data_IF_327047237234
#
_entry.id   IF_327047237234
#
_cell.length_a   1.000
_cell.length_b   1.000
_cell.length_c   1.000
_cell.angle_alpha   90.00
_cell.angle_beta   90.00
_cell.angle_gamma   90.00
#
_symmetry.space_group_name_H-M   'P 1'
#
loop_
_entity.id
_entity.type
_entity.pdbx_description
1 polymer ?
#
# COMPACT_ATOMS: atom_id res chain seq x y z
N UNK A 1 0.59 17.14 1.22
CA UNK A 1 1.53 16.77 2.29
C UNK A 1 2.91 17.80 2.44
N UNK A 2 2.11 18.44 3.17
CA UNK A 2 3.74 19.73 3.41
C UNK A 2 4.64 19.51 4.19
N UNK A 3 5.09 17.80 4.64
CA UNK A 3 6.33 17.47 5.00
C UNK A 3 7.48 17.81 4.09
N UNK A 4 8.67 17.99 5.04
CA UNK A 4 10.31 17.85 4.02
C UNK A 4 10.74 16.65 3.92
N UNK A 5 10.73 15.69 5.13
CA UNK A 5 11.05 14.69 5.44
C UNK A 5 10.26 13.25 5.69
N UNK A 6 10.89 12.13 5.25
CA UNK A 6 10.02 10.90 5.34
C UNK A 6 9.88 10.38 6.96
N UNK A 7 9.09 11.39 7.84
CA UNK A 7 8.39 11.52 9.63
C UNK A 7 7.16 11.00 9.72
N UNK A 8 6.98 10.67 10.97
CA UNK A 8 5.44 10.71 11.00
C UNK A 8 4.38 12.17 10.45
N UNK A 9 5.21 13.54 10.84
CA UNK A 9 4.31 14.36 9.86
C UNK A 9 3.68 13.97 8.41
N UNK A 10 4.94 13.28 7.78
CA UNK A 10 4.45 12.58 6.30
C UNK A 10 3.31 11.72 5.98
N UNK A 11 3.27 10.96 7.19
CA UNK A 11 2.52 9.79 7.32
C UNK A 11 1.26 10.07 7.68
N UNK A 12 1.00 10.99 8.60
CA UNK A 12 -0.27 11.30 9.73
C UNK A 12 -1.27 12.49 8.19
N UNK A 13 -0.05 13.64 7.70
CA UNK A 13 -0.59 14.42 6.97
C UNK A 13 -1.57 14.11 5.25
N UNK A 14 -0.67 12.68 4.77
CA UNK A 14 -1.22 11.50 3.97
C UNK A 14 -2.54 10.93 4.59
N UNK A 15 -2.33 10.66 5.64
CA UNK A 15 -3.53 9.08 6.10
C UNK A 15 -4.59 10.32 6.24
N UNK A 16 -5.07 11.23 6.85
CA UNK A 16 -5.84 12.16 7.17
C UNK A 16 -6.57 12.26 6.10
N UNK A 17 -5.89 12.68 4.88
CA UNK A 17 -6.55 13.39 3.87
C UNK A 17 -7.03 12.35 2.89
N UNK A 18 -6.39 11.13 2.98
CA UNK A 18 -6.41 9.76 1.54
C UNK A 18 -8.06 9.54 2.69
N UNK A 19 -7.54 9.44 4.50
CA UNK A 19 -9.19 8.56 5.13
C UNK A 19 -10.02 9.66 4.54
N UNK A 20 -10.08 11.07 4.81
CA UNK A 20 -11.37 11.78 4.19
C UNK A 20 -11.63 11.73 2.84
N UNK A 21 -10.85 11.32 1.98
CA UNK A 21 -11.36 11.48 0.18
C UNK A 21 -11.87 9.50 0.30
N UNK A 22 -11.32 8.58 1.33
CA UNK A 22 -12.21 7.40 0.71
C UNK A 22 -13.32 7.26 1.97
N UNK A 23 -13.56 8.13 2.62
CA UNK A 23 -14.96 7.86 3.77
C UNK A 23 -16.01 8.89 3.18
N UNK A 24 -15.50 9.93 2.18
CA UNK A 24 -16.99 10.44 1.35
C UNK A 24 -17.00 9.86 0.09
N UNK A 25 -16.22 8.57 -0.16
CA UNK A 25 -16.38 8.11 -1.45
C UNK A 25 -16.45 8.76 -3.14
N UNK A 26 -14.46 9.50 -2.69
CA UNK A 26 -14.35 9.54 -3.79
C UNK A 26 -13.72 8.92 -4.97
N UNK A 27 -14.64 9.12 -5.74
CA UNK A 27 -14.24 8.24 -7.08
C UNK A 27 -13.14 7.98 -7.91
N UNK A 28 -12.23 9.22 -7.53
CA UNK A 28 -10.74 9.15 -7.87
C UNK A 28 -9.90 10.18 -7.11
N UNK A 29 -9.09 9.82 -6.27
CA UNK A 29 -8.09 10.65 -5.61
C UNK A 29 -6.52 10.90 -6.84
N UNK A 30 -6.10 11.91 -7.34
CA UNK A 30 -5.16 12.35 -7.60
C UNK A 30 -4.22 12.28 -6.77
N UNK A 31 -2.63 12.21 -7.25
CA UNK A 31 -1.73 12.13 -6.59
C UNK A 31 -1.48 11.53 -4.51
N UNK A 32 -2.31 10.38 -5.01
CA UNK A 32 -2.68 9.56 -3.91
C UNK A 32 -0.76 9.12 -2.90
N UNK A 33 0.13 9.25 -3.85
CA UNK A 33 1.03 8.25 -3.19
C UNK A 33 2.26 9.06 -3.41
N UNK A 34 3.33 9.43 -2.51
CA UNK A 34 4.98 9.94 -2.69
C UNK A 34 5.21 11.10 -3.00
N UNK A 35 4.31 11.84 -2.89
CA UNK A 35 4.38 13.31 -2.89
C UNK A 35 5.06 13.96 -1.75
N UNK A 36 5.42 14.78 -1.36
CA UNK A 36 5.51 15.74 -0.80
C UNK A 36 5.89 17.43 -0.55
N UNK A 37 6.31 18.09 0.47
CA UNK A 37 6.53 19.50 0.30
C UNK A 37 5.74 20.43 -0.74
N UNK A 38 4.16 20.02 -0.10
CA UNK A 38 3.37 20.72 -1.03
C UNK A 38 3.09 19.94 -2.27
N UNK A 39 3.30 18.96 -2.84
CA UNK A 39 3.54 18.51 -4.52
C UNK A 39 4.84 19.05 -5.27
N UNK A 40 6.30 19.54 -4.53
CA UNK A 40 6.95 20.05 -5.03
C UNK A 40 8.16 19.55 -5.08
N UNK A 41 7.84 17.62 -4.54
CA UNK A 41 9.25 17.09 -3.78
C UNK A 41 8.12 15.17 -4.68
N UNK A 42 8.65 14.17 -4.86
CA UNK A 42 8.54 13.00 -4.64
C UNK A 42 9.49 12.05 -4.11
N UNK A 43 8.94 10.74 -3.17
CA UNK A 43 10.33 10.28 -2.69
C UNK A 43 10.00 8.54 -3.05
N UNK A 44 10.43 7.62 -3.43
CA UNK A 44 10.18 6.35 -3.58
C UNK A 44 9.73 5.62 -2.29
N UNK A 45 10.49 6.30 -1.51
CA UNK A 45 10.58 5.55 0.00
C UNK A 45 8.61 5.64 0.63
N UNK A 46 8.86 7.51 0.24
CA UNK A 46 7.00 7.72 0.54
C UNK A 46 6.13 6.95 -0.15
N UNK A 47 6.41 6.89 -1.39
CA UNK A 47 5.69 5.91 -2.67
C UNK A 47 5.22 4.77 -1.81
N UNK A 48 6.58 3.83 -1.46
CA UNK A 48 6.00 2.77 -0.86
C UNK A 48 5.39 2.87 0.43
N UNK A 49 5.43 3.76 1.27
CA UNK A 49 4.71 4.18 3.00
C UNK A 49 3.26 4.62 2.26
N UNK A 50 3.14 5.31 1.31
CA UNK A 50 1.48 5.64 1.34
C UNK A 50 0.91 4.42 0.37
N UNK A 51 1.91 3.41 -0.39
CA UNK A 51 0.99 2.36 -0.76
C UNK A 51 0.46 1.06 0.05
N UNK A 52 1.58 1.06 1.18
CA UNK A 52 0.92 0.30 2.67
C UNK A 52 -0.05 0.83 3.52
N UNK A 53 -0.24 2.54 3.25
CA UNK A 53 -1.52 2.97 3.69
C UNK A 53 -2.50 2.72 2.86
N UNK A 54 -2.46 3.31 1.87
CA UNK A 54 -3.63 2.93 0.90
C UNK A 54 -4.06 1.35 1.09
N UNK A 55 -3.13 0.42 1.15
CA UNK A 55 -3.92 -0.73 1.15
C UNK A 55 -4.75 -0.93 2.44
N UNK A 56 -3.90 -0.41 3.67
CA UNK A 56 -4.66 -0.61 4.95
C UNK A 56 -6.22 0.09 5.11
N UNK A 57 -6.21 0.95 4.59
CA UNK A 57 -7.70 2.02 4.19
C UNK A 57 -8.46 1.00 3.39
N UNK A 58 -7.64 0.31 2.03
CA UNK A 58 -8.59 -0.47 1.17
C UNK A 58 -9.36 -1.48 1.87
N UNK A 59 -8.40 -2.49 2.75
CA UNK A 59 -8.65 -3.73 4.13
C UNK A 59 -9.63 -3.11 4.72
N UNK A 60 -9.63 -2.02 5.32
CA UNK A 60 -10.67 -1.40 6.37
C UNK A 60 -11.93 -1.42 5.45
N UNK A 61 -12.08 -0.88 4.44
CA UNK A 61 -13.47 -0.49 3.63
C UNK A 61 -14.17 -1.41 3.14
N UNK A 62 -13.13 -3.06 3.10
CA UNK A 62 -13.85 -4.54 2.98
C UNK A 62 -15.33 -4.77 3.86
N UNK A 63 -16.12 -5.37 3.03
CA UNK A 63 -17.34 -5.89 3.92
C UNK A 63 -17.04 -6.65 4.78
N UNK A 64 -17.29 -7.20 5.78
CA UNK A 64 -17.28 -7.90 7.07
C UNK A 64 -18.30 -8.81 6.76
N UNK A 65 -17.86 -10.13 6.29
CA UNK A 65 -18.67 -11.24 6.43
C UNK A 65 -19.22 -11.43 7.33
N UNK A 66 -20.55 -11.96 6.95
CA UNK A 66 -21.63 -12.28 8.03
C UNK A 66 -22.73 -13.49 7.41
N UNK A 67 -21.57 -14.79 7.72
CA UNK A 67 -22.40 -16.14 7.90
C UNK A 67 -22.52 -16.78 8.94
N UNK A 68 -22.88 -18.08 9.11
CA UNK A 68 -23.21 -18.80 10.06
C UNK A 68 -21.74 -19.35 10.81
N UNK A 69 -20.86 -19.48 9.84
CA UNK A 69 -19.27 -19.48 10.40
C UNK A 69 -19.07 -18.38 10.62
N UNK A 70 -18.56 -17.26 10.04
CA UNK A 70 -18.44 -16.03 10.91
C UNK A 70 -18.82 -15.41 12.13
N UNK A 71 -19.73 -15.84 12.27
CA UNK A 71 -20.55 -15.68 13.91
C UNK A 71 -20.14 -16.91 14.73
N UNK A 72 -19.50 -17.80 14.22
CA UNK A 72 -18.66 -18.80 15.39
C UNK A 72 -19.74 -19.25 16.38
N UNK A 73 -20.91 -19.48 16.07
CA UNK A 73 -21.50 -19.82 17.29
C UNK A 73 -21.47 -20.87 17.95
N UNK A 74 -20.94 -21.80 17.07
CA UNK A 74 -21.26 -23.82 17.59
C UNK A 74 -19.36 -23.52 17.85
N UNK A 75 -18.68 -22.52 17.59
CA UNK A 75 -16.98 -22.78 18.11
C UNK A 75 -17.29 -21.83 19.84
N UNK A 76 -18.23 -21.06 20.00
CA UNK A 76 -18.45 -20.75 20.92
C UNK A 76 -19.12 -21.55 21.77
N UNK A 77 -20.21 -22.25 21.47
CA UNK A 77 -20.31 -23.83 22.43
C UNK A 77 -19.40 -24.73 22.42
N UNK A 78 -18.74 -25.17 21.10
CA UNK A 78 -17.39 -25.94 21.79
C UNK A 78 -16.09 -25.67 22.61
N UNK A 79 -16.19 -24.11 22.96
CA UNK A 79 -15.01 -24.17 23.78
C UNK A 79 -15.99 -23.86 24.80
N UNK A 80 -16.90 -23.27 25.10
CA UNK A 80 -17.46 -22.73 26.25
C UNK A 80 -16.94 -21.87 27.38
N UNK A 81 -17.55 -21.63 28.21
CA UNK A 81 -16.70 -20.87 29.66
C UNK A 81 -15.55 -20.89 29.82
N UNK A 82 -15.27 -22.12 30.13
CA UNK A 82 -13.69 -22.26 30.86
C UNK A 82 -12.26 -22.40 29.39
N UNK A 83 -12.78 -22.70 28.28
CA UNK A 83 -12.01 -23.21 27.30
C UNK A 83 -11.47 -21.77 27.01
N UNK A 84 -10.16 -21.90 25.99
CA UNK A 84 -9.45 -21.01 25.34
C UNK A 84 -9.85 -21.03 23.34
N UNK A 85 -9.75 -20.34 22.93
CA UNK A 85 -10.01 -20.54 21.33
C UNK A 85 -8.55 -20.90 20.39
N UNK A 86 -7.62 -21.33 20.66
CA UNK A 86 -6.35 -20.81 20.05
C UNK A 86 -6.52 -22.71 19.62
N UNK A 87 -6.86 -23.25 20.11
CA UNK A 87 -7.14 -24.55 19.32
C UNK A 87 -8.63 -25.36 18.69
N UNK A 88 -9.70 -24.18 18.58
CA UNK A 88 -10.64 -24.45 17.63
C UNK A 88 -10.21 -24.27 16.55
N UNK A 89 -11.07 -25.35 15.61
CA UNK A 89 -11.07 -25.43 14.17
C UNK A 89 -11.09 -23.73 13.25
N UNK A 90 -11.89 -22.98 14.28
CA UNK A 90 -12.91 -22.04 13.98
C UNK A 90 -11.34 -20.94 13.77
N UNK A 91 -10.72 -20.91 14.90
CA UNK A 91 -9.67 -19.95 14.95
C UNK A 91 -8.23 -20.18 14.06
N UNK A 92 -7.70 -21.58 13.93
CA UNK A 92 -6.89 -22.08 13.49
C UNK A 92 -6.85 -22.00 11.81
N UNK A 93 -8.09 -22.35 11.45
CA UNK A 93 -8.37 -21.89 9.83
C UNK A 93 -8.40 -20.45 9.35
N UNK A 94 -8.85 -19.40 10.53
CA UNK A 94 -8.27 -18.50 10.32
C UNK A 94 -7.72 -16.85 10.56
N UNK A 95 -6.26 -17.36 11.48
CA UNK A 95 -5.61 -16.98 12.36
C UNK A 95 -4.16 -15.92 11.36
N UNK A 96 -4.43 -16.72 10.25
CA UNK A 96 -3.55 -16.08 9.22
C UNK A 96 -3.95 -15.04 7.98
N UNK A 97 -5.62 -15.26 8.02
CA UNK A 97 -5.88 -14.83 6.83
C UNK A 97 -6.72 -13.48 7.71
N UNK A 98 -7.21 -13.39 8.73
CA UNK A 98 -8.44 -12.57 9.70
C UNK A 98 -7.93 -11.05 9.86
N UNK A 99 -6.60 -10.88 9.68
CA UNK A 99 -6.02 -9.99 9.97
C UNK A 99 -5.22 -9.35 8.56
N UNK A 100 -5.43 -8.01 8.26
CA UNK A 100 -4.30 -6.96 7.64
C UNK A 100 -2.67 -8.26 7.54
N UNK A 101 -2.37 -7.93 6.75
CA UNK A 101 -1.09 -8.32 6.25
C UNK A 101 -0.36 -7.69 5.86
N UNK A 102 0.47 -6.68 6.59
CA UNK A 102 1.38 -5.45 6.16
C UNK A 102 2.61 -6.27 5.37
N UNK A 103 2.83 -5.19 3.94
CA UNK A 103 4.09 -5.57 3.24
C UNK A 103 5.30 -4.88 4.12
N UNK A 104 5.15 -3.62 4.38
CA UNK A 104 6.43 -2.77 5.02
C UNK A 104 6.44 -2.77 6.48
N UNK A 105 4.81 -2.88 6.89
CA UNK A 105 5.24 -2.91 8.75
C UNK A 105 5.80 -3.37 9.35
N UNK A 106 6.75 -3.48 10.38
CA UNK A 106 7.53 -4.80 11.17
C UNK A 106 7.04 -4.35 12.44
N UNK A 107 6.08 -5.95 12.36
CA UNK A 107 4.58 -6.27 13.87
C UNK A 107 6.07 -7.04 14.84
N UNK A 108 7.64 -7.47 14.74
CA UNK A 108 7.92 -7.86 15.96
C UNK A 108 8.38 -7.74 16.77
N UNK A 109 8.43 -8.17 17.62
CA UNK A 109 8.97 -7.75 19.16
C UNK A 109 10.15 -6.67 18.97
N UNK A 110 10.53 -5.88 19.85
CA UNK A 110 11.90 -5.32 20.26
C UNK A 110 12.79 -6.09 19.71
N UNK A 111 13.55 -7.39 20.77
CA UNK A 111 14.65 -8.31 20.34
C UNK A 111 14.69 -8.60 18.61
N UNK A 112 13.36 -9.24 18.43
CA UNK A 112 13.32 -9.46 16.68
C UNK A 112 13.75 -8.34 15.91
N UNK A 113 13.33 -7.26 15.84
CA UNK A 113 13.45 -5.99 15.21
C UNK A 113 14.99 -5.64 15.76
N UNK A 114 15.51 -5.76 16.62
CA UNK A 114 17.25 -5.40 16.54
C UNK A 114 17.62 -6.50 16.16
N UNK A 115 17.57 -7.63 15.94
CA UNK A 115 18.11 -8.86 15.33
C UNK A 115 18.30 -8.66 13.93
N UNK A 116 16.95 -8.15 13.13
CA UNK A 116 16.78 -7.88 12.26
C UNK A 116 17.26 -6.48 11.43
N UNK A 117 18.17 -6.13 12.40
CA UNK A 117 19.22 -4.48 12.26
C UNK A 117 18.55 -3.10 12.44
N UNK A 118 17.32 -3.26 13.46
CA UNK A 118 16.53 -2.14 13.52
C UNK A 118 16.44 -1.41 12.50
N UNK A 119 16.03 -1.94 11.37
CA UNK A 119 15.62 -0.37 10.25
C UNK A 119 13.93 0.00 10.87
N UNK A 120 15.09 1.65 10.07
CA UNK A 120 13.23 2.17 10.07
C UNK A 120 12.62 1.97 8.94
N UNK A 121 11.49 2.76 9.02
CA UNK A 121 10.35 2.27 7.78
C UNK A 121 10.55 2.84 6.55
N UNK A 122 11.11 4.30 6.20
CA UNK A 122 12.20 4.77 5.65
C UNK A 122 12.72 3.81 4.70
N UNK A 123 13.53 3.26 5.87
CA UNK A 123 14.89 1.59 5.05
C UNK A 123 14.35 0.59 4.64
N UNK A 124 13.13 0.59 5.18
CA UNK A 124 12.71 -0.73 4.87
C UNK A 124 11.61 -0.35 3.26
N UNK A 125 11.33 0.64 3.35
CA UNK A 125 10.32 1.10 1.76
C UNK A 125 11.93 1.48 0.49
N UNK A 126 13.30 1.87 1.44
CA UNK A 126 14.02 1.87 0.69
C UNK A 126 14.45 0.57 -0.44
N UNK A 127 14.94 -0.76 0.38
CA UNK A 127 15.18 -2.35 -0.35
C UNK A 127 13.72 -1.97 -0.66
N UNK A 128 12.59 -1.98 -0.56
CA UNK A 128 11.46 -2.93 -1.40
C UNK A 128 11.29 -2.04 -2.75
N UNK A 129 11.42 -0.67 -2.95
CA UNK A 129 11.76 0.02 -4.25
C UNK A 129 12.51 -0.32 -5.19
N UNK A 130 13.90 -0.53 -4.23
CA UNK A 130 14.46 -0.52 -5.32
C UNK A 130 15.06 -2.48 -6.05
N UNK A 131 14.49 -3.22 -4.95
CA UNK A 131 14.17 -4.45 -5.08
C UNK A 131 13.05 -4.73 -6.18
N UNK A 132 11.62 -4.00 -6.56
CA UNK A 132 10.96 -3.28 -7.35
C UNK A 132 11.57 -3.09 -8.86
N UNK A 133 12.96 -2.20 -8.78
CA UNK A 133 13.23 -1.87 -10.22
C UNK A 133 14.07 -2.54 -10.12
N UNK A 134 15.31 -3.20 -9.14
CA UNK A 134 16.10 -4.11 -9.85
C UNK A 134 14.89 -5.37 -10.75
N UNK A 135 13.83 -5.90 -10.06
CA UNK A 135 13.04 -6.76 -11.02
C UNK A 135 11.99 -6.27 -12.19
N UNK A 136 11.94 -4.93 -12.40
CA UNK A 136 11.59 -4.46 -13.47
C UNK A 136 11.43 -5.44 -14.95
N UNK A 137 10.67 -5.80 -15.04
CA UNK A 137 10.59 -6.24 -16.54
C UNK A 137 9.56 -5.18 -17.68
N UNK A 138 10.17 -5.04 -18.21
CA UNK A 138 9.32 -4.33 -19.67
C UNK A 138 8.27 -4.88 -20.20
N UNK A 139 7.04 -3.96 -19.85
CA UNK A 139 5.67 -5.03 -20.51
C UNK A 139 5.94 -5.23 -21.91
N UNK A 140 5.60 -6.42 -21.92
CA UNK A 140 4.90 -7.02 -23.27
C UNK A 140 4.22 -5.69 -24.24
N UNK A 141 4.69 -5.33 -25.55
CA UNK A 141 4.36 -4.43 -26.47
C UNK A 141 4.71 -4.98 -27.82
N UNK A 142 4.07 -5.54 -28.65
CA UNK A 142 4.19 -6.30 -30.13
C UNK A 142 5.16 -4.38 -30.58
N UNK A 143 6.14 -5.44 -31.54
CA UNK A 143 7.19 -4.84 -32.09
C UNK A 143 6.79 -3.52 -33.39
N UNK A 144 5.82 -3.68 -33.95
CA UNK A 144 4.80 -3.19 -35.02
C UNK A 144 4.38 -2.11 -34.32
N UNK A 145 3.73 -1.94 -32.74
CA UNK A 145 3.12 -1.09 -32.02
C UNK A 145 4.40 -0.05 -31.77
N UNK A 146 5.08 -0.77 -31.25
CA UNK A 146 6.28 -0.22 -30.66
C UNK A 146 7.03 1.04 -31.36
N UNK A 147 7.24 -0.03 -33.08
CA UNK A 147 8.02 1.09 -33.88
C UNK A 147 6.81 2.04 -34.39
N UNK A 148 5.21 1.99 -34.25
CA UNK A 148 4.79 2.95 -34.83
C UNK A 148 4.25 4.49 -33.51
N UNK A 149 4.71 3.93 -32.20
CA UNK A 149 4.69 5.20 -31.35
C UNK A 149 5.93 5.88 -31.43
N UNK A 150 6.96 5.12 -31.81
CA UNK A 150 8.50 6.00 -31.64
C UNK A 150 7.89 6.23 -33.01
N UNK A 151 7.94 6.11 -34.11
CA UNK A 151 7.15 7.29 -34.97
C UNK A 151 6.43 8.53 -35.03
N UNK A 152 5.16 8.08 -34.10
CA UNK A 152 4.59 9.33 -33.68
C UNK A 152 5.12 10.55 -32.62
N UNK A 153 6.23 9.83 -32.11
CA UNK A 153 6.64 10.49 -30.71
C UNK A 153 7.78 11.44 -31.36
N UNK A 154 8.20 10.69 -32.66
CA UNK A 154 9.42 11.84 -33.62
C UNK A 154 8.56 12.42 -34.15
N UNK A 155 7.27 12.04 -34.71
CA UNK A 155 6.35 13.41 -35.80
C UNK A 155 6.41 14.47 -34.51
N UNK A 156 5.69 14.47 -33.33
CA UNK A 156 5.14 15.46 -32.27
C UNK A 156 5.91 15.70 -31.87
N UNK A 157 7.33 15.42 -31.64
CA UNK A 157 8.55 16.19 -31.47
C UNK A 157 9.08 17.33 -32.22
N UNK A 158 9.16 16.55 -33.52
CA UNK A 158 9.31 17.97 -34.98
C UNK A 158 8.19 18.87 -35.16
N UNK A 159 6.89 18.59 -35.03
CA UNK A 159 5.91 19.26 -35.00
C UNK A 159 6.03 20.91 -33.39
N UNK A 160 6.79 20.43 -32.69
CA UNK A 160 7.11 21.25 -31.24
C UNK A 160 6.26 20.50 -30.12
N UNK A 161 5.55 19.45 -30.30
CA UNK A 161 5.16 18.82 -28.80
C UNK A 161 3.47 19.49 -28.56
N UNK A 162 3.69 18.80 -27.44
CA UNK A 162 2.06 19.92 -26.87
C UNK A 162 2.32 20.86 -26.18
N UNK A 163 1.36 22.17 -26.61
CA UNK A 163 1.78 23.55 -26.56
C UNK A 163 1.98 23.06 -24.69
N UNK A 164 2.99 24.08 -24.15
CA UNK A 164 2.96 24.32 -22.72
C UNK A 164 2.31 25.76 -22.74
N UNK A 165 1.45 25.23 -21.60
CA UNK A 165 0.40 26.10 -20.82
C UNK A 165 0.97 27.22 -20.06
N UNK A 166 1.99 27.55 -20.15
CA UNK A 166 3.03 28.79 -19.34
C UNK A 166 3.47 29.45 -20.72
#
# INVERSE_FOLDING_TARGET
>A
NAANIIDAQATWESFASLWACSTAQANIVFHAAGWMEGGLTASFEKFVIDCEMLQQIAYYHQPIPVSEDDLAVEAIKEVGSTGHFLASDHTTSRYEKAFYSPFLSDWSNFENWQKRGSLTTPQRANKIYKEALANYEKPHMSEDIREELEAFIVRRKAEGGAPTDF
#
